data_IF_831527910079
#
_entry.id   IF_831527910079
#
_cell.length_a   1.000
_cell.length_b   1.000
_cell.length_c   1.000
_cell.angle_alpha   90.00
_cell.angle_beta   90.00
_cell.angle_gamma   90.00
#
_symmetry.space_group_name_H-M   'P 1'
#
loop_
_entity.id
_entity.type
_entity.pdbx_description
1 polymer ?
#
# COMPACT_ATOMS: atom_id res chain seq x y z
N UNK A 1 -16.97 17.19 0.92
CA UNK A 1 -17.02 17.36 -0.14
C UNK A 1 -17.97 19.37 -0.45
N UNK A 2 -18.95 19.05 0.25
CA UNK A 2 -19.57 20.26 -0.38
C UNK A 2 -19.42 21.46 0.47
N UNK A 3 -18.43 21.46 1.89
CA UNK A 3 -17.82 22.67 2.63
C UNK A 3 -16.66 22.43 1.83
N UNK A 4 -16.31 21.71 1.53
CA UNK A 4 -14.40 22.18 0.44
C UNK A 4 -14.74 22.67 -0.78
N UNK A 5 -15.52 22.60 -1.12
CA UNK A 5 -16.10 22.86 -2.46
C UNK A 5 -16.64 24.36 -2.40
N UNK A 6 -16.44 25.39 -1.37
CA UNK A 6 -17.51 26.56 -1.06
C UNK A 6 -18.51 26.86 -1.20
N UNK A 7 -19.59 25.85 -1.63
CA UNK A 7 -20.98 25.75 -2.08
C UNK A 7 -22.02 26.56 -0.65
N UNK A 8 -21.14 26.27 0.46
CA UNK A 8 -21.46 27.07 1.72
C UNK A 8 -21.10 28.20 2.26
N UNK A 9 -20.55 29.09 1.74
CA UNK A 9 -19.00 29.85 1.60
C UNK A 9 -17.79 29.41 2.19
N UNK A 10 -17.14 30.54 2.26
CA UNK A 10 -15.40 30.16 1.81
C UNK A 10 -15.04 30.06 3.20
N UNK A 11 -14.80 28.67 3.87
CA UNK A 11 -13.89 28.40 5.12
C UNK A 11 -13.02 29.31 5.35
N UNK A 12 -12.72 29.75 6.74
CA UNK A 12 -11.65 30.19 7.07
C UNK A 12 -10.41 29.06 7.23
N UNK A 13 -8.85 29.66 7.16
CA UNK A 13 -7.86 28.60 6.99
C UNK A 13 -8.16 27.80 8.36
N UNK A 14 -8.64 28.27 9.21
CA UNK A 14 -8.71 26.88 10.39
C UNK A 14 -9.91 25.83 10.46
N UNK A 15 -10.45 26.70 10.07
CA UNK A 15 -12.42 25.83 9.67
C UNK A 15 -11.62 24.88 8.49
N UNK A 16 -11.02 25.36 7.30
CA UNK A 16 -10.59 24.10 5.93
C UNK A 16 -9.45 23.26 6.65
N UNK A 17 -8.58 23.15 7.69
CA UNK A 17 -7.63 22.84 8.54
C UNK A 17 -8.56 21.83 9.44
N UNK A 18 -9.38 21.80 10.25
CA UNK A 18 -10.32 20.44 10.69
C UNK A 18 -11.37 20.31 10.01
N UNK A 19 -12.02 20.42 8.63
CA UNK A 19 -12.71 19.83 7.93
C UNK A 19 -11.33 18.86 7.55
N UNK A 20 -10.56 19.30 6.29
CA UNK A 20 -9.37 17.90 6.39
C UNK A 20 -9.53 17.04 6.94
N UNK A 21 -9.12 17.21 8.66
CA UNK A 21 -8.92 16.30 9.33
C UNK A 21 -10.30 15.52 9.46
N UNK A 22 -11.47 16.02 9.87
CA UNK A 22 -12.25 15.43 9.89
C UNK A 22 -12.09 13.89 8.90
N UNK A 23 -12.14 14.73 7.32
CA UNK A 23 -12.40 14.11 5.84
C UNK A 23 -11.15 12.86 6.16
N UNK A 24 -9.61 13.33 6.47
CA UNK A 24 -9.13 11.91 6.72
C UNK A 24 -9.47 11.06 7.96
N UNK A 25 -9.79 11.09 9.09
CA UNK A 25 -10.60 10.31 10.02
C UNK A 25 -11.98 9.64 9.73
N UNK A 26 -12.30 10.13 9.13
CA UNK A 26 -13.21 9.48 8.45
C UNK A 26 -12.61 8.56 6.82
N UNK A 27 -12.07 8.74 6.29
CA UNK A 27 -11.30 7.68 5.32
C UNK A 27 -10.45 7.14 5.87
N UNK A 28 -10.12 7.27 6.98
CA UNK A 28 -9.49 6.01 7.83
C UNK A 28 -10.02 5.16 8.64
N UNK A 29 -11.31 5.51 9.05
CA UNK A 29 -12.20 4.84 9.69
C UNK A 29 -13.23 3.75 8.71
N UNK A 30 -13.30 4.29 7.79
CA UNK A 30 -14.43 3.48 6.45
C UNK A 30 -13.33 2.54 6.32
N UNK A 31 -12.09 2.59 5.76
CA UNK A 31 -10.49 1.56 5.69
C UNK A 31 -10.63 0.66 6.70
N UNK A 32 -10.58 1.24 8.28
CA UNK A 32 -11.11 -0.27 9.14
C UNK A 32 -11.97 -0.81 9.21
N UNK A 33 -13.32 -0.39 8.93
CA UNK A 33 -14.21 -1.16 8.59
C UNK A 33 -14.14 -2.21 7.76
N UNK A 34 -13.64 -1.49 6.58
CA UNK A 34 -13.62 -2.89 5.31
C UNK A 34 -12.84 -3.83 5.68
N UNK A 35 -11.57 -3.26 6.03
CA UNK A 35 -10.96 -4.75 6.46
C UNK A 35 -11.27 -5.30 7.51
N UNK A 36 -11.84 -4.83 8.36
CA UNK A 36 -12.55 -6.09 9.31
C UNK A 36 -13.84 -6.76 8.25
N UNK A 37 -14.20 -6.17 7.47
CA UNK A 37 -15.52 -6.85 6.65
C UNK A 37 -14.55 -7.89 5.87
N UNK A 38 -13.57 -7.47 5.27
CA UNK A 38 -12.99 -8.33 4.28
C UNK A 38 -11.99 -9.63 5.30
N UNK A 39 -11.66 -9.25 6.18
CA UNK A 39 -11.11 -10.30 7.41
C UNK A 39 -12.15 -11.04 7.62
N UNK A 40 -13.78 -10.66 7.92
CA UNK A 40 -14.81 -11.39 8.73
C UNK A 40 -15.08 -12.89 7.39
N UNK A 41 -15.09 -12.05 6.01
CA UNK A 41 -15.10 -13.09 5.01
C UNK A 41 -14.13 -14.36 4.84
N UNK A 42 -12.66 -13.54 4.98
CA UNK A 42 -11.55 -14.49 5.05
C UNK A 42 -12.22 -15.41 6.06
N UNK A 43 -12.28 -15.25 7.30
CA UNK A 43 -12.62 -16.30 8.04
C UNK A 43 -13.45 -17.48 8.17
N UNK A 44 -14.62 -16.77 7.42
CA UNK A 44 -15.87 -17.85 7.31
C UNK A 44 -15.61 -18.66 5.80
N UNK A 45 -14.44 -18.21 5.23
CA UNK A 45 -14.47 -19.18 4.04
C UNK A 45 -15.05 -18.30 2.34
N UNK A 46 -15.69 -17.40 2.53
CA UNK A 46 -16.13 -16.69 1.38
C UNK A 46 -15.13 -16.00 0.53
N UNK A 47 -13.96 -15.62 1.02
CA UNK A 47 -12.43 -14.93 -0.15
C UNK A 47 -13.18 -15.29 -1.38
N UNK A 48 -13.85 -14.89 -2.35
CA UNK A 48 -13.88 -15.03 -3.86
C UNK A 48 -12.58 -14.33 -4.30
N UNK A 49 -11.41 -14.93 -4.90
CA UNK A 49 -10.11 -14.63 -5.77
C UNK A 49 -11.00 -14.96 -7.28
N UNK A 50 -11.19 -14.27 -7.92
CA UNK A 50 -10.98 -14.54 -9.30
C UNK A 50 -10.23 -13.73 -10.60
N UNK A 51 -8.85 -14.79 -10.35
CA UNK A 51 -7.67 -14.90 -11.16
C UNK A 51 -8.17 -14.78 -12.84
N UNK A 52 -7.96 -13.64 -13.03
CA UNK A 52 -8.08 -13.90 -14.98
C UNK A 52 -6.33 -13.62 -15.38
N UNK A 53 -6.47 -13.84 -16.77
CA UNK A 53 -5.36 -13.51 -17.44
C UNK A 53 -5.14 -12.12 -17.37
N UNK A 54 -3.61 -11.49 -16.62
CA UNK A 54 -3.44 -10.10 -16.77
C UNK A 54 -1.87 -10.24 -17.08
N UNK A 55 -1.49 -8.84 -17.96
CA UNK A 55 -0.51 -8.14 -18.47
C UNK A 55 0.17 -7.80 -17.54
N UNK A 56 1.09 -8.47 -16.68
CA UNK A 56 2.51 -8.38 -15.84
C UNK A 56 3.05 -6.82 -16.17
N UNK A 57 4.09 -6.69 -17.27
CA UNK A 57 4.04 -5.31 -17.37
C UNK A 57 3.31 -4.17 -17.25
N UNK A 58 1.95 -4.24 -17.41
CA UNK A 58 1.37 -3.49 -17.20
C UNK A 58 0.66 -3.03 -15.90
N UNK A 59 0.52 -3.87 -15.51
CA UNK A 59 -0.18 -3.89 -13.58
C UNK A 59 1.24 -3.82 -12.99
N UNK A 60 2.89 -3.69 -13.36
CA UNK A 60 3.42 -3.24 -13.03
C UNK A 60 3.80 -1.62 -12.77
N UNK A 61 3.49 -0.96 -14.12
CA UNK A 61 3.43 0.51 -14.30
C UNK A 61 2.55 0.91 -13.45
N UNK A 62 1.11 0.48 -13.12
CA UNK A 62 0.06 0.93 -12.57
C UNK A 62 0.38 1.29 -11.29
N UNK A 63 0.98 0.11 -10.67
CA UNK A 63 1.47 -0.16 -9.51
C UNK A 63 2.73 1.04 -9.62
N UNK A 64 3.84 1.01 -10.56
CA UNK A 64 4.79 2.49 -10.53
C UNK A 64 4.13 4.05 -10.29
N UNK A 65 3.19 4.24 -11.08
CA UNK A 65 2.40 5.17 -11.12
C UNK A 65 1.58 5.40 -10.03
N UNK A 66 0.98 4.91 -9.42
CA UNK A 66 0.05 4.83 -7.98
C UNK A 66 1.45 5.56 -6.88
N UNK A 67 2.32 4.98 -7.02
CA UNK A 67 3.25 5.88 -5.59
C UNK A 67 4.47 6.56 -5.90
N UNK A 68 4.22 6.84 -6.97
CA UNK A 68 5.47 7.97 -7.99
C UNK A 68 5.68 9.23 -7.70
N UNK A 69 4.03 9.70 -7.30
CA UNK A 69 3.56 11.10 -6.62
C UNK A 69 4.47 11.33 -5.28
N UNK A 70 3.62 9.93 -4.66
CA UNK A 70 4.40 10.30 -2.94
C UNK A 70 5.79 9.84 -2.75
N UNK A 71 6.86 9.03 -3.69
CA UNK A 71 7.79 8.67 -3.68
C UNK A 71 8.15 10.17 -3.68
N UNK A 72 8.43 11.12 -4.74
CA UNK A 72 8.79 12.70 -4.72
C UNK A 72 8.33 13.59 -3.77
N UNK A 73 7.53 13.43 -3.16
CA UNK A 73 6.52 13.71 -2.38
C UNK A 73 7.64 13.84 -0.70
N UNK A 74 7.76 12.80 -0.25
CA UNK A 74 8.92 11.68 0.81
C UNK A 74 10.07 12.03 0.52
N UNK A 75 10.63 12.65 -1.19
CA UNK A 75 12.11 12.71 -1.50
C UNK A 75 12.50 11.06 -1.27
N UNK A 76 11.90 9.95 -1.77
CA UNK A 76 12.28 8.70 -1.89
C UNK A 76 12.70 8.22 -3.21
N UNK A 77 14.06 7.27 -3.72
CA UNK A 77 14.13 6.93 -4.35
C UNK A 77 12.99 5.40 -4.65
N UNK A 78 12.00 6.12 -6.05
CA UNK A 78 11.47 4.78 -6.22
C UNK A 78 11.79 4.19 -7.46
N UNK A 79 12.15 2.63 -7.72
CA UNK A 79 12.09 2.07 -8.53
C UNK A 79 11.37 0.75 -9.00
N UNK A 80 10.64 0.66 -10.03
CA UNK A 80 10.08 -0.59 -10.40
C UNK A 80 11.10 -1.40 -11.36
N UNK A 81 11.14 -2.59 -11.15
CA UNK A 81 12.39 -3.18 -12.10
C UNK A 81 11.75 -4.47 -12.72
N UNK A 82 11.72 -4.88 -13.74
CA UNK A 82 11.16 -5.67 -14.82
C UNK A 82 12.17 -6.26 -15.54
N UNK A 83 12.77 -7.85 -14.55
CA UNK A 83 13.90 -8.53 -14.71
C UNK A 83 13.65 -9.44 -16.19
N UNK A 84 14.50 -9.92 -16.91
CA UNK A 84 14.30 -10.67 -18.25
C UNK A 84 13.65 -11.74 -18.02
N UNK A 85 13.62 -12.50 -16.94
CA UNK A 85 12.43 -13.29 -17.26
C UNK A 85 11.03 -13.30 -16.60
N UNK A 86 10.78 -11.93 -16.48
CA UNK A 86 9.52 -11.61 -16.13
C UNK A 86 8.38 -11.91 -17.43
N UNK A 87 7.35 -13.02 -17.40
CA UNK A 87 6.19 -12.99 -18.21
C UNK A 87 5.20 -12.32 -18.54
N UNK A 88 5.32 -12.46 -19.84
CA UNK A 88 4.25 -11.26 -20.60
C UNK A 88 2.49 -11.39 -19.68
N UNK A 89 2.59 -12.38 -19.05
CA UNK A 89 1.18 -12.37 -18.99
C UNK A 89 0.99 -13.65 -17.14
N UNK A 90 0.30 -13.40 -16.56
CA UNK A 90 -0.13 -14.43 -15.50
C UNK A 90 -1.62 -14.54 -15.65
N UNK A 91 -2.10 -15.43 -14.29
CA UNK A 91 -3.34 -15.73 -14.30
C UNK A 91 -2.98 -15.28 -12.36
N UNK A 92 -3.96 -14.17 -12.65
CA UNK A 92 -3.82 -13.45 -11.17
C UNK A 92 -5.30 -13.01 -10.86
N UNK A 93 -5.60 -12.15 -9.61
CA UNK A 93 -6.62 -11.55 -9.41
C UNK A 93 -6.40 -10.11 -9.62
N UNK A 94 -5.98 -8.96 -10.55
CA UNK A 94 -5.54 -8.15 -10.99
C UNK A 94 -5.69 -7.03 -9.77
N UNK A 95 -7.02 -6.67 -9.10
CA UNK A 95 -7.28 -5.55 -8.32
C UNK A 95 -6.66 -5.80 -6.90
N UNK A 96 -6.98 -7.41 -6.52
CA UNK A 96 -6.38 -8.09 -5.18
C UNK A 96 -4.74 -7.66 -5.41
N UNK A 97 -3.65 -8.41 -5.83
CA UNK A 97 -2.79 -7.89 -6.47
C UNK A 97 -1.72 -6.43 -6.51
N UNK A 98 -2.79 -6.03 -6.72
CA UNK A 98 -2.39 -4.21 -7.22
C UNK A 98 -2.60 -3.30 -5.58
N UNK A 99 -3.75 -3.50 -4.96
CA UNK A 99 -4.16 -3.01 -4.05
C UNK A 99 -3.72 -3.31 -2.69
N UNK A 100 -4.56 -4.76 -2.59
CA UNK A 100 -4.22 -5.13 -1.47
C UNK A 100 -2.71 -5.51 -1.28
N UNK A 101 -2.04 -7.01 -2.02
CA UNK A 101 -0.74 -6.98 -1.41
C UNK A 101 0.23 -5.52 -1.99
N UNK A 102 0.47 -5.36 -2.98
CA UNK A 102 1.47 -4.77 -3.15
C UNK A 102 1.09 -2.99 -2.62
N UNK A 103 -0.51 -2.98 -2.44
CA UNK A 103 -1.02 -1.26 -1.70
C UNK A 103 -0.36 -1.81 -0.12
N UNK A 104 -0.47 -2.79 0.41
CA UNK A 104 0.01 -2.51 1.72
C UNK A 104 1.27 -3.07 2.08
N UNK A 105 1.80 -3.39 1.20
CA UNK A 105 3.54 -3.70 1.20
C UNK A 105 4.39 -2.27 0.62
N UNK A 106 3.83 -1.65 -0.30
CA UNK A 106 4.36 0.22 -0.49
C UNK A 106 4.30 0.77 0.14
N UNK A 107 3.16 0.83 1.23
CA UNK A 107 2.74 1.60 2.27
C UNK A 107 3.21 1.10 3.42
N UNK A 108 3.68 0.28 3.93
CA UNK A 108 4.76 -0.23 5.18
C UNK A 108 6.20 0.26 4.56
N UNK A 109 6.73 0.36 3.56
CA UNK A 109 7.89 0.20 2.71
C UNK A 109 8.03 2.13 2.43
N UNK A 110 6.92 2.76 2.57
CA UNK A 110 6.77 4.12 2.43
C UNK A 110 6.95 4.75 3.53
N UNK A 111 6.05 3.84 4.80
CA UNK A 111 5.86 4.61 6.37
C UNK A 111 7.36 4.37 7.04
N UNK A 112 7.85 3.49 6.51
CA UNK A 112 9.05 2.77 6.96
C UNK A 112 10.67 3.34 6.60
N UNK A 113 10.31 4.15 5.54
CA UNK A 113 11.73 4.52 4.99
C UNK A 113 11.77 6.05 4.66
N UNK A 114 13.09 6.46 5.57
CA UNK A 114 13.35 8.26 5.68
C UNK A 114 13.41 8.69 4.30
N UNK A 115 13.00 9.84 4.18
CA UNK A 115 14.01 11.00 3.15
C UNK A 115 15.19 10.19 2.76
N UNK A 116 15.65 10.53 1.17
CA UNK A 116 17.21 9.96 1.07
C UNK A 116 16.82 8.41 0.89
N UNK A 117 16.12 7.49 1.17
CA UNK A 117 15.75 6.28 1.36
C UNK A 117 15.62 5.83 -0.48
N UNK A 118 15.90 4.46 -0.53
CA UNK A 118 15.64 3.85 -1.83
C UNK A 118 14.12 2.84 -1.08
N UNK A 119 13.29 2.76 -2.13
CA UNK A 119 12.11 1.46 -2.09
C UNK A 119 12.65 0.99 -3.61
N UNK A 120 12.45 -0.42 -4.11
CA UNK A 120 12.44 -1.53 -5.25
C UNK A 120 11.96 -2.31 -5.35
N UNK A 121 11.00 -2.23 -6.15
CA UNK A 121 9.94 -3.21 -6.70
C UNK A 121 10.91 -4.25 -7.65
N UNK A 122 11.12 -5.58 -7.11
CA UNK A 122 11.24 -6.54 -8.47
C UNK A 122 10.38 -7.39 -8.94
N UNK A 123 10.44 -7.97 -9.82
CA UNK A 123 9.30 -8.53 -10.52
C UNK A 123 9.89 -9.17 -11.92
N UNK A 124 9.74 -10.69 -11.50
CA UNK A 124 10.41 -11.68 -12.25
C UNK A 124 9.89 -13.30 -12.04
N UNK A 125 9.74 -13.87 -13.74
CA UNK A 125 9.41 -15.49 -13.54
C UNK A 125 10.27 -16.13 -12.64
N UNK A 126 9.96 -17.26 -11.91
CA UNK A 126 10.50 -18.26 -11.28
C UNK A 126 10.05 -19.36 -11.27
N UNK A 127 10.28 -20.73 -12.73
CA UNK A 127 9.34 -21.76 -12.84
C UNK A 127 8.41 -21.33 -13.17
N UNK A 128 7.47 -22.05 -12.16
CA UNK A 128 6.11 -21.66 -12.83
C UNK A 128 5.29 -20.63 -11.82
N UNK A 129 5.91 -19.71 -11.09
CA UNK A 129 5.92 -18.81 -10.59
C UNK A 129 6.07 -17.49 -11.33
N UNK A 130 5.13 -16.09 -10.86
CA UNK A 130 5.56 -15.08 -11.05
C UNK A 130 6.33 -14.60 -9.43
N UNK A 131 7.31 -13.81 -9.42
CA UNK A 131 7.84 -13.44 -8.22
C UNK A 131 8.01 -11.72 -8.46
N UNK A 132 7.42 -11.28 -7.17
CA UNK A 132 7.18 -10.31 -6.77
C UNK A 132 7.93 -9.83 -5.38
N UNK A 133 8.80 -9.17 -5.79
CA UNK A 133 9.40 -8.27 -4.20
C UNK A 133 9.53 -6.87 -3.71
N UNK A 134 9.53 -6.25 -2.75
CA UNK A 134 9.44 -5.40 -2.43
C UNK A 134 10.48 -5.34 -1.27
N UNK A 135 11.65 -4.24 -1.37
CA UNK A 135 12.66 -3.94 -0.92
C UNK A 135 12.80 -2.33 -0.37
N UNK A 136 13.15 -2.25 0.34
CA UNK A 136 13.46 -0.75 1.08
C UNK A 136 14.41 -1.01 1.60
N UNK A 137 14.74 0.43 2.22
CA UNK A 137 16.12 1.10 3.38
C UNK A 137 16.01 1.80 4.27
N UNK A 138 14.63 0.87 4.92
CA UNK A 138 13.88 1.88 6.03
C UNK A 138 14.83 1.31 7.32
N UNK A 139 14.32 1.81 8.82
CA UNK A 139 14.71 0.97 9.79
C UNK A 139 14.73 -0.44 10.00
N UNK A 140 14.12 -1.51 9.02
CA UNK A 140 14.45 -2.61 9.21
C UNK A 140 13.48 -3.23 10.47
N UNK A 141 13.55 -4.52 10.37
CA UNK A 141 12.83 -5.62 11.25
C UNK A 141 13.97 -6.31 12.02
N UNK A 142 13.33 -6.45 13.51
CA UNK A 142 14.37 -7.18 14.34
C UNK A 142 14.08 -8.64 13.98
N UNK A 143 15.12 -9.54 14.05
CA UNK A 143 15.03 -10.85 14.05
C UNK A 143 13.85 -11.82 14.62
N UNK A 144 14.21 -11.13 16.03
CA UNK A 144 12.30 -11.85 16.99
C UNK A 144 11.06 -11.22 16.64
N UNK A 145 11.68 -10.51 15.43
CA UNK A 145 9.84 -9.84 15.00
C UNK A 145 9.28 -10.45 13.78
N UNK A 146 10.41 -10.96 12.96
CA UNK A 146 10.31 -11.35 11.74
C UNK A 146 9.30 -13.01 11.52
N UNK A 147 8.84 -13.15 12.75
CA UNK A 147 8.04 -14.74 12.99
C UNK A 147 6.27 -13.94 13.26
N UNK A 148 6.26 -12.70 14.07
CA UNK A 148 5.60 -12.07 14.19
C UNK A 148 4.72 -10.79 12.95
N UNK A 149 5.38 -10.48 12.34
CA UNK A 149 4.82 -9.20 11.26
C UNK A 149 3.57 -9.65 10.80
N UNK A 150 3.26 -10.91 10.36
CA UNK A 150 2.12 -11.29 9.81
C UNK A 150 0.86 -11.84 10.55
N UNK A 151 1.22 -11.28 11.81
CA UNK A 151 0.04 -11.85 13.14
C UNK A 151 -1.23 -11.02 13.18
N UNK A 152 -2.09 -11.30 13.47
CA UNK A 152 -2.84 -9.98 13.78
C UNK A 152 -3.10 -8.88 14.62
N UNK A 153 -3.53 -7.66 14.19
CA UNK A 153 -3.04 -6.87 15.40
C UNK A 153 -1.57 -6.41 16.01
N UNK A 154 -0.30 -7.15 15.40
CA UNK A 154 0.48 -7.36 15.95
C UNK A 154 1.09 -6.28 15.22
N UNK A 155 2.19 -4.94 15.94
CA UNK A 155 2.74 -4.30 15.75
C UNK A 155 3.76 -3.89 16.41
N UNK A 156 4.90 -3.48 16.01
CA UNK A 156 6.35 -3.45 16.60
C UNK A 156 6.16 -1.98 17.38
N UNK A 157 6.53 -2.40 18.46
CA UNK A 157 6.35 -1.27 19.81
C UNK A 157 7.61 -0.21 19.10
N UNK A 158 7.29 0.80 18.59
CA UNK A 158 7.96 1.88 18.40
C UNK A 158 7.37 3.41 17.25
N UNK A 159 6.50 3.65 18.10
CA UNK A 159 6.51 5.27 18.01
C UNK A 159 5.12 5.45 18.52
N UNK A 160 6.10 5.70 20.31
CA UNK A 160 5.12 6.46 20.87
C UNK A 160 5.06 7.73 20.38
N UNK A 161 4.26 8.66 19.28
CA UNK A 161 4.43 10.02 18.96
C UNK A 161 4.49 10.62 20.94
N UNK A 162 5.30 11.40 20.83
CA UNK A 162 5.49 12.34 21.92
C UNK A 162 4.04 13.24 21.97
N UNK A 163 3.37 13.25 23.16
CA UNK A 163 2.64 13.85 23.35
C UNK A 163 2.68 15.69 22.81
#
# INVERSE_FOLDING_TARGET
ELLDEGLYGDLEARQNTVVRLIQDQARALTRLVNQLLDLSRFEAGGLRVEPKRVEIPGLLDEVESSFRALATQKQIDFTVRKRDSLPGTAVVDHERIRHEVMGNLLSNAFKFTSSGGAIRVDAWGEADHLRLSVSDTGVGISEDQLDHIFEKYYQVEGEKKAK
#
